data_IF_892645138264
#
_entry.id   IF_892645138264
#
_cell.length_a   1.000
_cell.length_b   1.000
_cell.length_c   1.000
_cell.angle_alpha   90.00
_cell.angle_beta   90.00
_cell.angle_gamma   90.00
#
_symmetry.space_group_name_H-M   'P 1'
#
loop_
_entity.id
_entity.type
_entity.pdbx_description
1 polymer ?
#
# COMPACT_ATOMS: atom_id res chain seq x y z
N UNK A 1 -8.68 -2.39 -21.52
CA UNK A 1 -7.27 -2.10 -21.40
C UNK A 1 -6.87 -1.53 -20.07
N UNK A 2 -7.73 -0.67 -19.17
CA UNK A 2 -7.27 -0.43 -18.05
C UNK A 2 -7.14 -1.77 -16.76
N UNK A 3 -8.16 -2.43 -16.81
CA UNK A 3 -8.22 -3.77 -16.15
C UNK A 3 -7.07 -4.96 -16.14
N UNK A 4 -6.59 -5.03 -17.52
CA UNK A 4 -5.81 -5.57 -17.60
C UNK A 4 -4.18 -5.06 -17.36
N UNK A 5 -3.96 -3.70 -17.25
CA UNK A 5 -2.88 -2.50 -16.90
C UNK A 5 -2.81 -2.91 -15.55
N UNK A 6 -3.50 -3.06 -14.42
CA UNK A 6 -4.14 -2.60 -13.61
C UNK A 6 -3.43 -4.40 -12.67
N UNK A 7 -3.86 -5.93 -13.80
CA UNK A 7 -3.65 -6.80 -13.01
C UNK A 7 -2.14 -7.06 -13.36
N UNK A 8 -1.67 -6.54 -14.74
CA UNK A 8 0.16 -6.78 -14.56
C UNK A 8 0.54 -6.31 -13.78
N UNK A 9 0.38 -5.03 -13.03
CA UNK A 9 1.32 -4.08 -11.90
C UNK A 9 0.97 -4.86 -10.30
N UNK A 10 -0.20 -5.32 -10.59
CA UNK A 10 -0.42 -6.12 -9.50
C UNK A 10 0.41 -7.12 -9.31
N UNK A 11 0.71 -8.64 -10.24
CA UNK A 11 1.27 -9.50 -10.83
C UNK A 11 3.47 -8.98 -10.24
N UNK A 12 3.22 -7.63 -10.93
CA UNK A 12 4.85 -7.25 -10.61
C UNK A 12 5.06 -6.75 -9.62
N UNK A 13 4.15 -6.27 -8.91
CA UNK A 13 4.20 -5.54 -6.98
C UNK A 13 4.30 -7.23 -6.26
N UNK A 14 3.93 -8.00 -6.75
CA UNK A 14 3.96 -9.15 -5.96
C UNK A 14 5.52 -9.87 -5.87
N UNK A 15 6.09 -10.07 -7.63
CA UNK A 15 7.44 -10.09 -7.95
C UNK A 15 8.23 -9.30 -6.75
N UNK A 16 7.73 -8.09 -6.74
CA UNK A 16 8.96 -7.19 -6.51
C UNK A 16 9.20 -6.97 -4.84
N UNK A 17 7.95 -7.10 -4.18
CA UNK A 17 7.61 -7.85 -2.66
C UNK A 17 8.68 -8.99 -2.28
N UNK A 18 8.05 -10.35 -2.98
CA UNK A 18 9.32 -11.62 -3.02
C UNK A 18 10.32 -11.40 -2.69
N UNK A 19 11.09 -10.37 -3.95
CA UNK A 19 11.98 -10.16 -3.80
C UNK A 19 12.96 -9.92 -2.80
N UNK A 20 12.14 -8.56 -2.24
CA UNK A 20 12.36 -8.01 -1.59
C UNK A 20 12.48 -8.57 0.30
N UNK A 21 11.75 -9.47 0.73
CA UNK A 21 11.39 -10.08 1.47
C UNK A 21 12.90 -11.48 1.67
N UNK A 22 13.39 -11.81 0.27
CA UNK A 22 14.58 -12.98 0.11
C UNK A 22 15.78 -12.05 0.44
N UNK A 23 15.98 -10.88 -0.34
CA UNK A 23 17.03 -9.69 0.51
C UNK A 23 16.69 -8.95 1.56
N UNK A 24 15.78 -9.19 2.15
CA UNK A 24 15.91 -8.48 4.00
C UNK A 24 16.06 -9.91 4.56
N UNK A 25 15.59 -11.30 4.19
CA UNK A 25 16.03 -12.32 4.66
C UNK A 25 17.86 -12.54 5.03
N UNK A 26 18.64 -12.68 3.32
CA UNK A 26 19.56 -12.79 3.39
C UNK A 26 20.76 -11.82 4.35
N UNK A 27 20.16 -10.96 4.43
CA UNK A 27 20.88 -9.60 5.28
C UNK A 27 20.44 -9.61 6.57
N UNK A 28 19.81 -11.10 7.12
CA UNK A 28 19.76 -11.20 8.29
C UNK A 28 19.33 -10.36 9.30
N UNK A 29 17.73 -9.86 8.84
CA UNK A 29 16.63 -9.18 9.60
C UNK A 29 15.85 -10.33 10.19
N UNK A 30 15.68 -10.54 11.41
CA UNK A 30 14.40 -11.09 12.25
C UNK A 30 13.32 -11.06 11.12
N UNK A 31 12.74 -12.54 11.09
CA UNK A 31 11.76 -12.78 10.44
C UNK A 31 10.58 -11.93 10.47
N UNK A 32 10.05 -11.65 11.65
CA UNK A 32 8.73 -10.73 12.21
C UNK A 32 8.94 -9.26 11.56
N UNK A 33 10.64 -8.73 11.95
CA UNK A 33 10.28 -7.61 11.43
C UNK A 33 10.33 -7.64 9.70
N UNK A 34 11.02 -8.53 8.73
CA UNK A 34 10.68 -8.59 7.57
C UNK A 34 9.56 -8.63 7.01
N UNK A 35 9.14 -9.57 7.74
CA UNK A 35 7.39 -10.11 7.27
C UNK A 35 6.81 -8.45 7.58
N UNK A 36 6.98 -7.77 8.76
CA UNK A 36 6.08 -6.38 9.25
C UNK A 36 6.57 -5.17 7.77
N UNK A 37 8.36 -5.07 7.20
CA UNK A 37 8.38 -4.59 6.54
C UNK A 37 7.86 -4.41 5.50
N UNK A 38 8.00 -5.81 5.00
CA UNK A 38 7.32 -6.18 3.42
C UNK A 38 5.87 -6.08 3.47
N UNK A 39 5.07 -6.38 4.60
CA UNK A 39 3.80 -5.90 4.47
C UNK A 39 3.31 -4.59 4.06
N UNK A 40 4.09 -3.64 5.06
CA UNK A 40 4.54 -1.83 5.09
C UNK A 40 4.26 -1.39 3.52
N UNK A 41 5.42 -1.76 3.06
CA UNK A 41 5.66 -2.06 1.81
C UNK A 41 4.52 -2.17 0.48
N UNK A 42 3.98 -3.24 0.82
CA UNK A 42 2.96 -3.38 -0.27
C UNK A 42 2.17 -2.64 -0.05
N UNK A 43 1.20 -2.24 1.64
CA UNK A 43 0.33 -1.79 1.78
C UNK A 43 0.01 -0.35 1.30
N UNK A 44 1.60 0.24 1.50
CA UNK A 44 1.82 1.26 0.58
C UNK A 44 1.78 1.60 -0.91
N UNK A 45 2.41 0.69 -1.59
CA UNK A 45 2.92 0.54 -2.87
C UNK A 45 0.99 0.73 -3.57
N UNK A 46 0.39 -0.70 -3.01
CA UNK A 46 -1.08 -0.30 -3.62
C UNK A 46 -2.01 0.37 -3.47
N UNK A 47 -1.47 1.38 -1.92
CA UNK A 47 -3.01 2.24 -1.81
C UNK A 47 -2.49 3.34 -2.70
N UNK A 48 -0.71 3.62 -2.64
CA UNK A 48 -0.40 4.99 -3.54
C UNK A 48 -1.02 4.79 -5.21
N UNK A 49 -0.49 3.27 -5.66
CA UNK A 49 -1.42 3.13 -7.29
C UNK A 49 -2.59 3.12 -7.48
N UNK A 50 -3.23 2.24 -6.73
CA UNK A 50 -4.75 2.43 -6.50
C UNK A 50 -5.56 3.30 -5.93
N UNK A 51 -6.25 4.70 -7.12
CA UNK A 51 -6.89 5.73 -6.04
C UNK A 51 -8.12 5.58 -5.67
N UNK A 52 -8.96 4.14 -5.90
CA UNK A 52 -9.91 3.44 -5.55
C UNK A 52 -10.08 2.59 -4.24
N UNK A 53 -10.51 3.25 -3.14
CA UNK A 53 -10.39 2.30 -1.49
C UNK A 53 -10.76 0.74 -1.98
N UNK A 54 -11.91 0.18 -2.09
CA UNK A 54 -12.87 -0.98 -2.48
C UNK A 54 -11.94 -1.55 -3.63
N UNK A 55 -10.74 -1.13 -4.44
CA UNK A 55 -9.97 -1.62 -5.95
C UNK A 55 -9.04 -2.23 -4.76
N UNK A 56 -8.14 -1.16 -3.91
CA UNK A 56 -7.08 -1.64 -3.01
C UNK A 56 -7.52 -2.96 -2.07
N UNK A 57 -8.64 -2.66 -1.65
CA UNK A 57 -9.30 -3.73 -0.74
C UNK A 57 -9.08 -5.42 -1.49
N UNK A 58 -9.70 -5.10 -2.89
CA UNK A 58 -9.83 -6.39 -3.51
C UNK A 58 -8.83 -6.67 -3.93
N UNK A 59 -7.78 -6.35 -4.34
CA UNK A 59 -6.03 -6.59 -4.41
C UNK A 59 -5.86 -7.22 -3.09
N UNK A 60 -5.92 -6.68 -2.48
CA UNK A 60 -5.22 -7.31 -0.47
C UNK A 60 -6.06 -8.29 -0.25
N UNK A 61 -6.85 -8.64 -0.18
CA UNK A 61 -8.06 -9.71 -0.18
C UNK A 61 -7.59 -11.00 -1.10
N UNK A 62 -7.61 -10.98 -2.13
CA UNK A 62 -6.90 -11.62 -3.19
C UNK A 62 -5.40 -12.36 -2.91
N UNK A 63 -4.52 -11.07 -2.41
CA UNK A 63 -3.45 -11.46 -2.62
C UNK A 63 -2.96 -12.16 -1.15
N UNK A 64 -3.59 -11.71 -0.04
CA UNK A 64 -3.36 -12.38 1.03
C UNK A 64 -4.22 -13.86 1.45
N UNK A 65 -5.40 -14.13 0.37
CA UNK A 65 -6.16 -15.08 0.73
C UNK A 65 -5.46 -16.63 -0.40
N UNK A 66 -4.81 -16.00 -1.34
CA UNK A 66 -4.14 -16.90 -1.46
C UNK A 66 -2.76 -17.08 -1.02
N UNK A 67 -1.92 -16.31 -0.29
CA UNK A 67 -0.81 -16.29 0.41
C UNK A 67 -0.67 -17.26 2.05
N UNK A 68 -2.46 -16.91 2.51
CA UNK A 68 -2.74 -17.78 3.47
C UNK A 68 -3.28 -19.57 3.16
N UNK A 69 -3.63 -19.78 1.49
CA UNK A 69 -3.64 -21.05 1.00
C UNK A 69 -2.89 -21.45 0.86
N UNK A 70 -1.65 -20.82 0.39
CA UNK A 70 -0.30 -21.63 0.29
C UNK A 70 0.87 -21.51 1.55
N UNK A 71 0.64 -20.64 2.50
CA UNK A 71 1.32 -21.08 4.03
C UNK A 71 0.76 -21.22 4.90
N UNK A 72 -0.45 -21.48 4.75
CA UNK A 72 -1.17 -21.63 6.38
C UNK A 72 -1.05 -21.07 7.26
N UNK A 73 -0.50 -19.78 7.69
CA UNK A 73 0.53 -19.25 8.71
C UNK A 73 -0.65 -18.07 9.14
N UNK A 74 -0.64 -17.68 10.75
CA UNK A 74 -1.38 -16.75 11.46
C UNK A 74 -0.34 -15.31 10.84
N UNK A 75 0.83 -15.42 10.61
CA UNK A 75 1.55 -14.48 10.23
C UNK A 75 0.91 -13.47 9.06
N UNK A 76 0.41 -14.58 7.90
CA UNK A 76 -0.21 -13.66 7.13
C UNK A 76 -1.62 -13.13 7.37
N UNK A 77 -2.38 -13.51 8.03
CA UNK A 77 -3.40 -12.36 8.62
C UNK A 77 -2.97 -11.23 9.36
N UNK A 78 -2.09 -10.96 9.77
CA UNK A 78 -1.33 -10.03 10.45
C UNK A 78 -0.84 -9.35 9.58
N UNK A 79 -0.24 -9.66 8.57
CA UNK A 79 0.42 -8.75 7.25
C UNK A 79 -1.23 -8.13 6.76
N UNK A 80 -2.00 -8.61 6.65
CA UNK A 80 -2.93 -8.28 6.11
C UNK A 80 -3.58 -7.03 6.63
N UNK A 81 -3.61 -7.00 8.15
CA UNK A 81 -4.04 -6.24 9.18
C UNK A 81 -3.02 -4.83 8.90
N UNK A 82 -1.62 -5.10 8.77
CA UNK A 82 -0.60 -3.94 8.82
C UNK A 82 -0.86 -3.22 7.22
N UNK A 83 -1.71 -4.38 6.34
CA UNK A 83 -1.72 -3.34 5.16
C UNK A 83 -3.17 -2.61 4.84
N UNK A 84 -3.99 -3.19 5.80
CA UNK A 84 -5.37 -2.11 5.78
C UNK A 84 -5.19 -1.22 6.77
N UNK A 85 -4.08 -1.44 7.94
CA UNK A 85 -3.97 0.01 8.67
C UNK A 85 -3.00 1.07 7.77
N UNK A 86 -1.62 0.57 7.27
CA UNK A 86 -1.48 1.59 5.74
C UNK A 86 -2.00 2.38 5.12
N UNK A 87 -3.41 1.35 4.64
CA UNK A 87 -4.37 1.94 4.07
C UNK A 87 -5.01 2.85 4.15
N UNK A 88 -5.75 2.67 5.63
CA UNK A 88 -6.53 3.55 6.16
C UNK A 88 -5.50 5.38 6.43
N UNK A 89 -4.47 5.05 6.76
CA UNK A 89 -3.52 6.14 7.21
C UNK A 89 -3.18 7.06 6.04
N UNK A 90 -2.81 6.50 5.20
CA UNK A 90 -2.65 7.33 3.57
C UNK A 90 -4.15 7.88 3.31
N UNK A 91 -5.21 7.08 3.19
CA UNK A 91 -6.47 7.42 2.81
C UNK A 91 -7.02 8.72 3.44
N UNK A 92 -6.57 8.43 5.18
CA UNK A 92 -6.76 9.71 6.12
C UNK A 92 -6.15 10.39 6.11
N UNK A 93 -4.77 10.57 5.46
CA UNK A 93 -3.55 11.91 5.33
C UNK A 93 -3.81 12.63 3.96
N UNK A 94 -3.77 11.87 2.87
CA UNK A 94 -4.09 12.52 1.26
C UNK A 94 -4.80 13.46 1.47
N UNK A 95 -6.12 13.29 1.78
CA UNK A 95 -7.17 14.22 1.81
C UNK A 95 -6.82 15.58 2.72
N UNK A 96 -6.40 15.98 3.76
CA UNK A 96 -5.71 16.76 4.02
C UNK A 96 -4.78 17.66 3.89
N UNK A 97 -4.27 16.59 3.10
CA UNK A 97 -2.78 17.40 1.77
C UNK A 97 -3.27 17.98 0.92
N UNK A 98 -4.23 17.60 0.31
CA UNK A 98 -5.00 18.18 -1.06
C UNK A 98 -5.68 19.40 -0.68
N UNK A 99 -6.37 19.68 0.57
CA UNK A 99 -6.73 20.47 1.36
C UNK A 99 -6.05 21.59 1.34
N UNK A 100 -4.70 21.35 2.28
CA UNK A 100 -3.74 22.65 2.77
C UNK A 100 -3.40 22.99 1.83
N UNK A 101 -3.39 22.51 0.41
CA UNK A 101 -2.15 22.81 -0.79
C UNK A 101 -3.72 24.32 -1.47
N UNK A 102 -5.04 24.11 -1.92
CA UNK A 102 -6.03 24.90 -2.31
C UNK A 102 -6.18 25.71 -1.22
N UNK A 103 -5.94 25.84 0.43
CA UNK A 103 -5.99 26.86 1.40
C UNK A 103 -4.90 28.16 1.25
N UNK A 104 -3.63 27.54 0.80
CA UNK A 104 -2.47 28.24 0.61
C UNK A 104 -2.68 29.07 -0.77
N UNK A 105 -3.21 28.42 -1.82
CA UNK A 105 -3.53 28.85 -2.94
C UNK A 105 -4.41 30.08 -3.10
N UNK A 106 -5.62 29.96 -2.14
CA UNK A 106 -6.62 30.68 -2.15
C UNK A 106 -5.97 32.27 -1.21
N UNK A 107 -5.36 31.67 -0.33
CA UNK A 107 -4.53 32.85 0.89
C UNK A 107 -3.81 33.72 -0.26
N UNK A 108 -2.81 33.21 -0.88
CA UNK A 108 -2.18 33.85 -2.07
C UNK A 108 -2.93 34.96 -3.10
N UNK A 109 -3.93 34.33 -3.35
CA UNK A 109 -4.73 35.08 -4.66
C UNK A 109 -5.46 36.07 -4.05
N UNK A 110 -5.90 36.13 -2.29
CA UNK A 110 -6.62 37.16 -1.81
C UNK A 110 -5.64 38.23 -1.71
N UNK A 111 -4.14 37.88 -1.43
CA UNK A 111 -3.20 39.15 -0.64
C UNK A 111 -2.72 39.91 -2.43
N UNK A 112 -2.55 39.41 -3.56
CA UNK A 112 -2.39 39.46 -4.52
C UNK A 112 -3.65 40.29 -5.60
N UNK A 113 -4.76 40.32 -5.09
CA UNK A 113 -5.63 40.83 -6.01
C UNK A 113 -6.27 42.07 -4.78
N UNK A 114 -5.21 42.97 -4.56
CA UNK A 114 -5.37 44.22 -3.70
C UNK A 114 -4.99 45.29 -4.41
#
# INVERSE_FOLDING_TARGET
>A
MLILKNLFIFVVSIFAISLLIIIFDRLGMNKYVNLFTAALIYGAFITIYFQKIFLSLSFFFGFYTLLFMISYSIDVLIMLFISCAVLFSIKFVMPKLKNAEIDHIFSFNKLYKK
#
